data_IF_694962258792
#
_entry.id   IF_694962258792
#
_cell.length_a   1.000
_cell.length_b   1.000
_cell.length_c   1.000
_cell.angle_alpha   90.00
_cell.angle_beta   90.00
_cell.angle_gamma   90.00
#
_symmetry.space_group_name_H-M   'P 1'
#
loop_
_entity.id
_entity.type
_entity.pdbx_description
1 polymer ?
#
# COMPACT_ATOMS: atom_id res chain seq x y z
N UNK A 1 -7.47 -9.53 7.91
CA UNK A 1 -7.48 -8.42 9.44
C UNK A 1 -7.33 -6.83 9.09
N UNK A 2 -7.39 -6.06 7.86
CA UNK A 2 -7.09 -5.08 7.51
C UNK A 2 -8.32 -3.91 7.71
N UNK A 3 -9.23 -4.59 8.59
CA UNK A 3 -10.27 -3.58 9.13
C UNK A 3 -9.91 -2.59 10.66
N UNK A 4 -9.29 -2.95 11.22
CA UNK A 4 -8.61 -2.28 12.43
C UNK A 4 -8.41 -1.23 12.25
N UNK A 5 -7.27 -0.73 11.22
CA UNK A 5 -6.63 -0.28 11.08
C UNK A 5 -7.42 1.28 10.99
N UNK A 6 -8.37 0.85 9.64
CA UNK A 6 -8.99 2.11 9.19
C UNK A 6 -9.88 1.90 10.15
N UNK A 7 -10.14 1.85 11.18
CA UNK A 7 -11.42 2.06 11.91
C UNK A 7 -10.88 3.09 13.08
N UNK A 8 -9.37 2.77 13.58
CA UNK A 8 -8.58 3.51 13.94
C UNK A 8 -8.39 5.21 13.88
N UNK A 9 -8.15 5.04 12.22
CA UNK A 9 -8.51 6.63 11.51
C UNK A 9 -9.39 7.55 11.91
N UNK A 10 -10.47 7.01 11.64
CA UNK A 10 -11.64 7.58 12.56
C UNK A 10 -12.09 7.53 12.65
N UNK A 11 -11.91 7.36 14.26
CA UNK A 11 -12.02 7.27 15.82
C UNK A 11 -11.28 8.29 15.83
N UNK A 12 -9.41 8.62 15.63
CA UNK A 12 -8.54 9.39 15.85
C UNK A 12 -8.97 10.59 15.52
N UNK A 13 -9.19 11.10 14.19
CA UNK A 13 -10.26 12.25 13.60
C UNK A 13 -11.55 12.94 14.58
N UNK A 14 -12.38 11.65 14.66
CA UNK A 14 -13.82 12.64 15.21
C UNK A 14 -13.07 12.72 16.32
N UNK A 15 -12.17 11.99 17.50
CA UNK A 15 -11.47 12.79 18.86
C UNK A 15 -11.02 13.89 18.54
N UNK A 16 -10.61 14.42 17.66
CA UNK A 16 -9.22 15.47 17.31
C UNK A 16 -10.62 16.41 16.83
N UNK A 17 -11.64 16.48 16.11
CA UNK A 17 -13.16 17.44 16.15
C UNK A 17 -13.59 17.79 16.97
N UNK A 18 -14.04 16.82 17.87
CA UNK A 18 -14.43 16.78 19.31
C UNK A 18 -13.76 17.80 20.20
N UNK A 19 -12.13 17.48 20.23
CA UNK A 19 -11.41 18.20 20.99
C UNK A 19 -11.60 19.78 20.75
N UNK A 20 -11.14 19.97 18.83
CA UNK A 20 -11.27 21.52 18.30
C UNK A 20 -12.38 21.97 18.92
N UNK A 21 -13.59 21.52 18.83
CA UNK A 21 -15.02 21.91 19.36
C UNK A 21 -15.10 22.31 20.56
N UNK A 22 -14.42 21.49 21.86
CA UNK A 22 -14.52 22.02 23.06
C UNK A 22 -13.06 23.04 23.58
N UNK A 23 -12.56 23.07 22.81
CA UNK A 23 -11.63 24.49 22.70
C UNK A 23 -12.20 25.52 22.20
N UNK A 24 -13.20 25.86 21.14
CA UNK A 24 -13.87 26.58 20.98
C UNK A 24 -15.11 27.04 21.62
N UNK A 25 -15.72 26.29 22.29
CA UNK A 25 -16.74 26.20 23.35
C UNK A 25 -16.12 26.84 24.50
N UNK A 26 -15.14 26.71 25.56
CA UNK A 26 -14.83 27.25 26.65
C UNK A 26 -14.57 28.65 26.90
N UNK A 27 -14.01 28.85 25.86
CA UNK A 27 -13.83 30.76 25.69
C UNK A 27 -15.22 31.14 25.71
N UNK A 28 -16.12 30.74 25.38
CA UNK A 28 -17.72 31.43 24.97
C UNK A 28 -18.06 31.17 26.25
N UNK A 29 -18.38 30.39 26.84
CA UNK A 29 -18.88 30.29 27.98
C UNK A 29 -18.09 31.23 29.08
N UNK A 30 -17.29 31.37 28.91
CA UNK A 30 -16.29 32.17 30.49
C UNK A 30 -16.22 33.52 30.10
N UNK A 31 -16.56 34.06 29.31
CA UNK A 31 -16.78 35.38 28.82
C UNK A 31 -15.33 35.71 28.60
N UNK A 32 -14.15 35.01 28.35
CA UNK A 32 -13.08 35.64 28.32
C UNK A 32 -12.52 36.47 26.94
N UNK A 33 -12.76 37.66 27.33
CA UNK A 33 -12.22 39.34 26.36
C UNK A 33 -10.82 39.36 25.89
N UNK A 34 -10.72 39.55 24.66
CA UNK A 34 -9.95 39.99 23.96
C UNK A 34 -8.96 39.14 22.68
N UNK A 35 -9.15 37.60 23.49
CA UNK A 35 -8.13 36.81 22.41
C UNK A 35 -9.65 35.97 21.62
N UNK A 36 -10.44 36.19 21.96
CA UNK A 36 -11.84 35.20 21.25
C UNK A 36 -11.79 35.11 19.91
N UNK A 37 -11.66 36.07 18.84
CA UNK A 37 -11.97 36.14 17.88
C UNK A 37 -10.83 35.51 16.81
N UNK A 38 -9.40 35.64 17.84
CA UNK A 38 -8.47 34.67 17.21
C UNK A 38 -8.36 33.14 17.23
N UNK A 39 -8.66 32.86 18.91
CA UNK A 39 -8.98 31.27 18.45
C UNK A 39 -10.16 30.89 17.88
N UNK A 40 -10.70 31.66 17.30
CA UNK A 40 -12.64 31.51 16.63
C UNK A 40 -12.11 31.27 15.71
N UNK A 41 -11.09 31.88 14.55
CA UNK A 41 -10.77 32.02 13.59
C UNK A 41 -9.85 30.99 13.46
N UNK A 42 -9.02 30.58 14.14
CA UNK A 42 -8.02 29.53 14.05
C UNK A 42 -8.61 28.00 14.16
N UNK A 43 -9.46 27.84 14.59
CA UNK A 43 -10.46 26.81 15.06
C UNK A 43 -11.38 26.61 13.68
N UNK A 44 -11.97 27.52 13.23
CA UNK A 44 -12.84 27.87 12.43
C UNK A 44 -11.52 26.80 10.59
N UNK A 45 -10.05 27.66 10.31
CA UNK A 45 -9.56 27.21 9.63
C UNK A 45 -9.12 25.66 9.94
N UNK A 46 -8.94 25.12 11.27
CA UNK A 46 -8.67 23.75 11.43
C UNK A 46 -9.66 23.08 11.13
N UNK A 47 -10.74 23.28 11.50
CA UNK A 47 -11.92 22.39 11.53
C UNK A 47 -12.31 22.06 9.71
N UNK A 48 -12.52 23.52 8.72
CA UNK A 48 -12.86 23.84 7.50
C UNK A 48 -11.95 22.58 6.70
N UNK A 49 -10.58 22.54 7.23
CA UNK A 49 -9.20 21.50 6.69
C UNK A 49 -9.50 19.99 6.76
N UNK A 50 -10.05 19.99 7.67
CA UNK A 50 -10.52 18.69 8.41
C UNK A 50 -11.58 18.26 7.73
N UNK A 51 -12.79 18.97 7.15
CA UNK A 51 -13.95 18.60 6.43
C UNK A 51 -13.54 18.48 4.66
N UNK A 52 -12.33 19.20 4.49
CA UNK A 52 -11.81 18.87 3.29
C UNK A 52 -11.24 17.65 3.00
N UNK A 53 -10.46 17.16 3.91
CA UNK A 53 -9.20 15.93 4.11
C UNK A 53 -10.57 14.94 4.29
N UNK A 54 -11.75 15.33 4.91
CA UNK A 54 -12.77 13.86 4.70
C UNK A 54 -13.72 14.25 3.73
N UNK A 55 -13.80 14.28 3.11
CA UNK A 55 -14.20 14.65 1.69
C UNK A 55 -13.47 14.24 0.34
N UNK A 56 -12.37 14.51 0.68
CA UNK A 56 -11.30 14.02 -0.41
C UNK A 56 -11.11 12.52 -0.26
N UNK A 57 -11.08 11.79 0.74
CA UNK A 57 -11.05 10.31 1.70
C UNK A 57 -12.47 9.99 1.16
N UNK A 58 -13.35 10.91 1.24
CA UNK A 58 -14.97 9.49 0.77
C UNK A 58 -15.05 9.75 -0.72
N UNK A 59 -14.36 10.88 -1.55
CA UNK A 59 -14.77 10.14 -2.73
C UNK A 59 -13.50 9.36 -3.19
N UNK A 60 -12.75 9.53 -2.95
CA UNK A 60 -11.40 8.22 -3.08
C UNK A 60 -11.56 6.95 -2.73
N UNK A 61 -12.45 6.64 -1.63
CA UNK A 61 -13.24 5.41 -1.34
C UNK A 61 -14.29 5.03 -2.75
N UNK A 62 -15.53 5.91 -2.83
CA UNK A 62 -16.36 5.66 -3.95
C UNK A 62 -15.41 5.58 -5.14
N UNK A 63 -14.49 5.89 -5.79
CA UNK A 63 -13.70 5.84 -6.85
C UNK A 63 -13.21 4.27 -6.71
N UNK A 64 -12.86 4.14 -6.02
CA UNK A 64 -12.61 2.81 -5.63
C UNK A 64 -12.80 1.51 -5.40
N UNK A 65 -14.35 1.72 -5.06
CA UNK A 65 -15.20 0.75 -5.20
C UNK A 65 -16.00 0.98 -6.37
N UNK A 66 -16.28 1.97 -7.16
CA UNK A 66 -16.87 1.83 -8.76
C UNK A 66 -16.17 1.19 -9.20
N UNK A 67 -14.53 1.39 -9.58
CA UNK A 67 -13.83 0.45 -10.30
C UNK A 67 -13.65 -0.89 -10.31
N UNK A 68 -13.76 -1.54 -8.78
CA UNK A 68 -13.94 -3.08 -8.27
C UNK A 68 -15.27 -3.49 -8.87
N UNK A 69 -16.08 -2.84 -8.86
CA UNK A 69 -17.31 -3.23 -9.64
C UNK A 69 -17.89 -3.14 -10.63
N UNK A 70 -16.73 -2.56 -11.69
CA UNK A 70 -17.10 -2.69 -13.14
C UNK A 70 -16.06 -3.42 -14.11
N UNK A 71 -14.96 -3.68 -13.32
CA UNK A 71 -14.21 -4.62 -14.29
C UNK A 71 -14.48 -6.18 -14.30
N UNK A 72 -15.04 -6.98 -15.22
CA UNK A 72 -14.75 -8.41 -14.80
C UNK A 72 -13.91 -9.18 -15.18
N UNK A 73 -13.79 -10.24 -14.51
CA UNK A 73 -12.22 -10.61 -14.57
C UNK A 73 -11.48 -10.93 -16.29
N UNK A 74 -12.71 -11.25 -17.08
CA UNK A 74 -12.33 -11.11 -18.46
C UNK A 74 -11.44 -10.02 -19.15
N UNK A 75 -12.11 -8.95 -18.42
CA UNK A 75 -11.73 -7.50 -19.06
C UNK A 75 -9.80 -6.97 -18.52
N UNK A 76 -9.53 -7.70 -17.37
CA UNK A 76 -8.39 -7.66 -16.74
C UNK A 76 -7.30 -7.85 -17.92
N UNK A 77 -6.12 -6.78 -18.09
CA UNK A 77 -5.04 -7.20 -18.75
C UNK A 77 -4.34 -8.04 -17.87
N UNK A 78 -3.22 -8.61 -18.87
CA UNK A 78 -2.35 -9.55 -18.77
C UNK A 78 -1.38 -8.97 -17.56
N UNK A 79 -1.27 -9.50 -16.53
CA UNK A 79 -0.07 -9.23 -15.17
C UNK A 79 1.13 -9.49 -15.23
N UNK A 80 1.89 -8.90 -15.83
CA UNK A 80 4.09 -9.42 -15.61
C UNK A 80 4.44 -9.03 -14.68
N UNK A 81 4.83 -9.66 -13.23
CA UNK A 81 4.86 -9.10 -12.02
C UNK A 81 6.76 -9.46 -11.87
N UNK A 82 8.02 -8.30 -12.18
CA UNK A 82 9.27 -8.61 -12.12
C UNK A 82 9.93 -8.27 -10.68
N UNK A 83 10.50 -8.90 -10.09
CA UNK A 83 10.93 -8.92 -8.49
C UNK A 83 12.44 -9.22 -8.40
N UNK A 84 13.18 -8.76 -8.19
CA UNK A 84 14.75 -8.53 -7.95
C UNK A 84 15.52 -8.90 -6.61
N UNK A 85 15.48 -10.22 -6.63
CA UNK A 85 15.78 -10.50 -5.12
C UNK A 85 17.50 -10.77 -5.10
N UNK A 86 17.98 -10.38 -3.73
CA UNK A 86 19.40 -10.68 -2.98
C UNK A 86 19.73 -11.23 -1.64
N UNK A 87 20.09 -12.76 -1.69
CA UNK A 87 19.69 -13.24 0.25
C UNK A 87 18.99 -12.58 0.34
N UNK A 88 17.48 -13.21 -0.03
CA UNK A 88 16.57 -12.96 0.63
C UNK A 88 15.63 -14.56 0.83
N UNK A 89 16.25 -15.28 1.75
CA UNK A 89 16.14 -16.49 2.07
C UNK A 89 14.90 -16.62 3.16
N UNK A 90 15.06 -16.03 3.92
CA UNK A 90 13.91 -15.76 5.06
C UNK A 90 12.98 -15.37 4.32
N UNK A 91 12.40 -14.32 3.73
CA UNK A 91 11.48 -13.43 2.97
C UNK A 91 10.41 -14.41 1.67
N UNK A 92 11.47 -14.55 0.54
CA UNK A 92 11.05 -14.85 -0.39
C UNK A 92 10.07 -16.31 -0.86
N UNK A 93 10.14 -17.09 -0.04
CA UNK A 93 8.65 -18.30 -0.17
C UNK A 93 7.56 -17.50 0.22
N UNK A 94 7.33 -16.95 1.59
CA UNK A 94 5.97 -16.00 1.72
C UNK A 94 5.79 -14.62 1.02
N UNK A 95 6.95 -13.79 0.41
CA UNK A 95 6.54 -13.07 -0.77
C UNK A 95 6.47 -13.86 -2.15
N UNK A 96 6.31 -14.52 -2.30
CA UNK A 96 6.08 -15.97 -3.38
C UNK A 96 4.34 -16.21 -3.32
N UNK A 97 4.11 -16.86 -2.67
CA UNK A 97 2.75 -17.13 -2.11
C UNK A 97 2.20 -16.04 -2.16
N UNK A 98 2.50 -15.01 -1.43
CA UNK A 98 1.62 -14.14 -1.55
C UNK A 98 0.99 -13.21 -2.87
N UNK A 99 2.16 -13.28 -3.46
CA UNK A 99 2.09 -12.92 -5.17
C UNK A 99 0.83 -13.65 -5.41
N UNK A 100 0.95 -14.58 -5.63
CA UNK A 100 0.06 -15.99 -5.71
C UNK A 100 -1.67 -16.14 -5.06
N UNK A 101 -1.28 -15.29 -3.71
CA UNK A 101 -2.63 -15.24 -3.26
C UNK A 101 -3.43 -13.71 -3.64
N UNK A 102 -2.73 -13.39 -4.98
CA UNK A 102 -3.10 -11.76 -5.25
C UNK A 102 -4.93 -12.01 -5.79
N UNK A 103 -6.09 -11.32 -5.49
CA UNK A 103 -7.07 -11.27 -6.17
C UNK A 103 -7.36 -11.37 -7.62
N UNK A 104 -6.15 -11.41 -8.67
CA UNK A 104 -6.13 -11.41 -9.67
C UNK A 104 -6.32 -12.79 -10.80
N UNK A 105 -7.12 -13.02 -11.75
CA UNK A 105 -6.77 -14.17 -12.46
C UNK A 105 -5.64 -14.92 -13.21
N UNK A 106 -5.87 -16.24 -12.25
CA UNK A 106 -4.29 -16.87 -12.46
C UNK A 106 -3.82 -16.84 -13.58
N UNK A 107 -4.60 -17.28 -14.91
CA UNK A 107 -4.25 -17.43 -16.05
C UNK A 107 -3.51 -16.29 -16.60
N UNK A 108 -3.70 -14.68 -15.99
CA UNK A 108 -3.29 -13.57 -16.70
C UNK A 108 -2.31 -13.20 -15.57
N UNK A 109 -1.96 -13.78 -14.48
CA UNK A 109 -0.35 -13.81 -13.96
C UNK A 109 0.43 -14.34 -13.88
N UNK A 110 1.69 -14.03 -14.35
CA UNK A 110 2.95 -14.40 -14.59
C UNK A 110 3.82 -13.38 -13.49
N UNK A 111 4.31 -14.40 -12.64
CA UNK A 111 6.11 -13.67 -11.75
C UNK A 111 7.08 -14.18 -12.29
N UNK A 112 8.03 -13.10 -12.30
CA UNK A 112 9.54 -13.34 -12.69
C UNK A 112 10.59 -12.61 -11.17
N UNK A 113 11.18 -13.91 -10.97
CA UNK A 113 12.12 -13.74 -10.04
C UNK A 113 13.48 -13.19 -10.52
N UNK A 114 14.15 -12.72 -10.37
CA UNK A 114 15.34 -12.31 -10.62
C UNK A 114 16.19 -12.21 -9.45
N UNK A 115 17.43 -13.80 -9.41
CA UNK A 115 18.03 -14.13 -8.39
C UNK A 115 19.27 -13.19 -9.00
N UNK A 116 19.63 -11.87 -8.02
CA UNK A 116 20.44 -11.15 -8.79
C UNK A 116 22.33 -11.75 -7.70
N UNK A 117 22.72 -13.09 -7.84
CA UNK A 117 23.97 -13.39 -7.54
C UNK A 117 23.31 -13.86 -6.06
N UNK A 118 22.44 -14.89 -5.58
CA UNK A 118 22.51 -14.93 -4.34
C UNK A 118 23.35 -15.57 -3.77
N UNK A 119 24.13 -15.53 -2.33
CA UNK A 119 25.19 -16.25 -1.85
C UNK A 119 24.33 -17.42 -0.95
N UNK A 120 23.07 -17.11 -0.06
CA UNK A 120 22.64 -17.78 0.74
C UNK A 120 21.33 -19.14 -0.21
N UNK A 121 20.42 -19.30 0.59
CA UNK A 121 19.76 -20.07 0.18
C UNK A 121 18.51 -20.15 -0.62
N UNK A 122 18.46 -18.54 -1.32
CA UNK A 122 17.87 -18.24 -2.06
C UNK A 122 17.61 -19.08 -3.28
N UNK A 123 18.59 -19.38 -4.15
CA UNK A 123 18.38 -19.82 -5.72
C UNK A 123 17.53 -21.66 -4.87
N UNK A 124 17.94 -21.98 -3.98
CA UNK A 124 17.87 -23.62 -3.81
C UNK A 124 16.12 -23.15 -3.94
N UNK A 125 15.44 -22.28 -2.63
CA UNK A 125 13.79 -22.22 -2.79
C UNK A 125 13.56 -21.57 -3.86
N UNK A 126 13.55 -20.89 -4.67
CA UNK A 126 13.56 -20.65 -6.01
C UNK A 126 13.64 -21.76 -6.88
N UNK A 127 14.38 -22.72 -6.74
CA UNK A 127 13.83 -23.71 -7.80
C UNK A 127 13.14 -24.68 -6.87
N UNK A 128 12.91 -24.78 -6.14
CA UNK A 128 11.61 -25.56 -5.13
C UNK A 128 10.26 -24.78 -5.92
N UNK A 129 10.53 -23.30 -5.71
CA UNK A 129 8.95 -22.90 -5.75
C UNK A 129 8.64 -22.90 -7.15
N UNK A 130 9.58 -22.87 -8.55
CA UNK A 130 9.52 -23.13 -9.72
C UNK A 130 8.38 -23.89 -9.99
N UNK A 131 8.84 -25.05 -9.38
CA UNK A 131 8.09 -26.22 -9.85
C UNK A 131 7.19 -26.20 -8.97
N UNK A 132 6.46 -25.53 -7.93
CA UNK A 132 5.05 -25.66 -7.32
C UNK A 132 4.63 -24.72 -8.20
N UNK A 133 5.05 -23.45 -8.62
CA UNK A 133 4.11 -22.16 -9.08
C UNK A 133 4.46 -22.63 -10.71
N UNK A 134 3.34 -23.31 -11.32
CA UNK A 134 3.50 -23.36 -12.96
C UNK A 134 3.66 -21.66 -13.26
N UNK A 135 3.66 -20.33 -12.66
CA UNK A 135 3.82 -19.44 -13.99
C UNK A 135 4.66 -18.28 -13.26
N UNK A 136 5.77 -18.98 -12.14
CA UNK A 136 6.84 -18.30 -11.59
C UNK A 136 7.73 -18.82 -12.41
N UNK A 137 8.41 -18.25 -12.80
CA UNK A 137 9.55 -17.93 -13.64
C UNK A 137 11.00 -17.45 -12.95
N UNK A 138 12.04 -18.13 -12.84
CA UNK A 138 13.19 -17.54 -12.40
C UNK A 138 14.33 -17.51 -13.14
N UNK A 139 15.39 -16.23 -13.09
CA UNK A 139 16.01 -16.13 -14.11
C UNK A 139 17.19 -15.52 -12.59
N UNK A 140 18.41 -16.14 -12.91
CA UNK A 140 19.47 -16.07 -12.37
C UNK A 140 20.75 -15.58 -13.23
N UNK A 141 21.38 -13.93 -12.57
CA UNK A 141 22.43 -13.25 -12.94
C UNK A 141 23.89 -13.81 -12.46
N UNK A 142 24.85 -13.96 -12.97
CA UNK A 142 25.99 -13.69 -12.22
C UNK A 142 26.03 -12.37 -11.25
N UNK A 143 26.61 -13.19 -10.19
CA UNK A 143 26.98 -11.99 -8.74
C UNK A 143 27.71 -10.91 -9.45
N UNK A 144 28.90 -10.77 -10.30
CA UNK A 144 29.20 -9.68 -10.84
C UNK A 144 28.55 -8.95 -12.03
N UNK A 145 27.45 -8.87 -12.78
CA UNK A 145 26.63 -8.27 -14.06
C UNK A 145 26.30 -6.40 -13.41
N UNK A 146 26.74 -6.32 -12.48
CA UNK A 146 26.82 -4.91 -12.25
C UNK A 146 25.17 -4.71 -12.27
N UNK A 147 25.16 -2.90 -12.03
CA UNK A 147 23.79 -2.34 -11.97
C UNK A 147 22.56 -2.43 -10.81
N UNK A 148 23.36 -3.66 -10.09
CA UNK A 148 22.08 -3.74 -8.68
C UNK A 148 20.90 -4.29 -8.89
N UNK A 149 19.81 -3.50 -8.41
CA UNK A 149 18.64 -4.52 -8.17
C UNK A 149 18.03 -3.58 -10.09
N UNK A 150 17.88 -2.63 -10.45
CA UNK A 150 17.45 -1.50 -11.69
C UNK A 150 18.69 -2.63 -12.63
N UNK A 151 19.56 -2.83 -12.48
CA UNK A 151 20.37 -3.89 -13.78
C UNK A 151 19.41 -5.18 -13.97
N UNK A 152 19.14 -6.24 -12.80
CA UNK A 152 18.53 -6.79 -12.63
C UNK A 152 17.01 -7.24 -13.08
N UNK A 153 16.50 -6.04 -13.20
CA UNK A 153 15.25 -5.93 -13.53
C UNK A 153 15.44 -5.19 -15.32
N UNK A 154 16.04 -4.87 -15.52
CA UNK A 154 16.34 -4.28 -17.03
C UNK A 154 16.91 -5.43 -17.98
N UNK A 155 17.80 -7.08 -17.29
CA UNK A 155 17.85 -8.26 -17.51
C UNK A 155 16.93 -9.03 -18.05
N UNK A 156 15.63 -8.82 -17.61
CA UNK A 156 14.32 -9.72 -17.58
C UNK A 156 13.08 -9.34 -18.92
N UNK A 157 13.40 -7.49 -19.15
CA UNK A 157 12.83 -7.14 -20.02
C UNK A 157 13.21 -7.73 -21.44
#
# INVERSE_FOLDING_TARGET
MSNGFYKNRRLKSLIFLCACFSVTLIPHIYNIDGFYYLILSLSFVISFYGLIVIFRNLKRNNISNTINKRISNEELPPLDILVAARDEENVIERLVERLFNLEYPTNKLNVYIIDDGSSDKTPLILDRLSREFAKLKVVTRSPNAGGGKSGALNYAL
#
